data_IF_874852121622
#
_entry.id   IF_874852121622
#
_cell.length_a   1.000
_cell.length_b   1.000
_cell.length_c   1.000
_cell.angle_alpha   90.00
_cell.angle_beta   90.00
_cell.angle_gamma   90.00
#
_symmetry.space_group_name_H-M   'P 1'
#
loop_
_entity.id
_entity.type
_entity.pdbx_description
1 polymer ?
#
# COMPACT_ATOMS: atom_id res chain seq x y z
N UNK A 1 -24.65 4.85 -23.86
CA UNK A 1 -24.93 5.12 -22.45
C UNK A 1 -23.97 5.93 -21.90
N UNK A 2 -24.17 6.79 -20.85
CA UNK A 2 -23.32 7.75 -20.03
C UNK A 2 -22.43 7.29 -19.30
N UNK A 3 -22.93 6.19 -18.62
CA UNK A 3 -22.11 6.03 -17.49
C UNK A 3 -22.17 4.26 -17.44
N UNK A 4 -20.75 4.04 -18.14
CA UNK A 4 -20.29 2.72 -18.33
C UNK A 4 -20.15 2.25 -17.32
N UNK A 5 -19.20 2.22 -15.82
CA UNK A 5 -18.77 1.96 -14.88
C UNK A 5 -19.66 1.89 -13.17
N UNK A 6 -20.01 0.86 -12.73
CA UNK A 6 -20.71 0.63 -11.49
C UNK A 6 -20.00 -0.27 -10.59
N UNK A 7 -20.43 1.07 -8.89
CA UNK A 7 -19.62 0.17 -8.14
C UNK A 7 -20.12 0.81 -6.90
N UNK A 8 -19.96 -0.26 -6.14
CA UNK A 8 -20.45 -0.51 -4.69
C UNK A 8 -20.05 0.03 -3.72
N UNK A 9 -20.16 1.58 -3.09
CA UNK A 9 -19.86 2.13 -1.93
C UNK A 9 -20.05 1.18 -0.25
N UNK A 10 -18.42 0.79 0.11
CA UNK A 10 -18.63 0.31 1.11
C UNK A 10 -18.99 1.00 2.19
N UNK A 11 -19.92 0.46 3.03
CA UNK A 11 -20.55 1.05 4.39
C UNK A 11 -21.35 2.05 4.30
N UNK A 12 -22.20 2.22 2.77
CA UNK A 12 -22.86 3.03 2.97
C UNK A 12 -24.00 2.63 1.90
N UNK A 13 -24.35 1.29 1.55
CA UNK A 13 -25.60 0.38 0.93
C UNK A 13 -25.58 0.95 -0.30
N UNK A 14 -24.91 2.20 -1.09
CA UNK A 14 -25.17 2.74 -2.04
C UNK A 14 -24.34 2.21 -3.54
N UNK A 15 -25.32 2.26 -5.05
CA UNK A 15 -24.13 2.55 -5.82
C UNK A 15 -24.11 3.37 -6.40
N UNK A 16 -23.02 3.87 -7.14
CA UNK A 16 -22.52 5.11 -8.08
C UNK A 16 -21.94 5.09 -9.16
N UNK A 17 -21.77 5.67 -10.25
CA UNK A 17 -21.75 5.37 -11.83
C UNK A 17 -20.98 6.43 -12.06
N UNK A 18 -19.71 6.13 -12.70
CA UNK A 18 -19.31 7.05 -13.87
C UNK A 18 -18.99 6.92 -15.00
N UNK A 19 -18.20 7.55 -15.95
CA UNK A 19 -18.68 7.86 -17.62
C UNK A 19 -17.20 7.17 -17.57
N UNK A 20 -16.15 7.05 -16.47
CA UNK A 20 -14.75 6.44 -17.03
C UNK A 20 -13.68 6.51 -16.12
N UNK A 21 -12.45 5.82 -15.95
CA UNK A 21 -11.62 5.33 -14.59
C UNK A 21 -10.92 6.86 -14.46
N UNK A 22 -10.98 7.44 -15.24
CA UNK A 22 -10.09 8.93 -14.96
C UNK A 22 -10.94 9.75 -13.98
N UNK A 23 -12.37 9.75 -14.10
CA UNK A 23 -13.05 10.22 -12.99
C UNK A 23 -12.64 10.05 -12.04
N UNK A 24 -12.07 8.85 -11.41
CA UNK A 24 -11.34 8.89 -9.61
C UNK A 24 -10.17 9.40 -9.61
N UNK A 25 -9.55 9.63 -10.46
CA UNK A 25 -8.21 10.29 -10.87
C UNK A 25 -8.31 11.51 -10.36
N UNK A 26 -9.70 12.17 -10.57
CA UNK A 26 -9.75 14.05 -9.77
C UNK A 26 -8.80 14.23 -8.62
N UNK A 27 -9.54 13.91 -7.41
CA UNK A 27 -9.33 13.68 -6.26
C UNK A 27 -7.78 13.10 -5.72
N UNK A 28 -6.95 12.98 -5.59
CA UNK A 28 -5.66 12.73 -4.55
C UNK A 28 -5.21 13.13 -3.55
N UNK A 29 -5.35 11.96 -2.79
CA UNK A 29 -4.90 12.21 -1.37
C UNK A 29 -3.03 11.85 -1.37
N UNK A 30 -2.34 12.59 -1.25
CA UNK A 30 -0.97 12.01 -1.07
C UNK A 30 -0.28 12.53 -0.03
N UNK A 31 0.84 11.53 0.57
CA UNK A 31 0.95 11.13 1.36
C UNK A 31 2.78 10.51 1.20
N UNK A 32 3.83 11.00 2.22
CA UNK A 32 4.99 10.63 2.31
C UNK A 32 4.90 9.69 4.02
N UNK A 33 5.90 9.06 3.46
CA UNK A 33 6.76 7.97 4.58
C UNK A 33 7.60 9.04 5.29
N UNK A 34 7.67 8.69 6.17
CA UNK A 34 8.55 9.45 7.29
C UNK A 34 9.13 8.74 8.58
N UNK A 35 10.56 8.85 8.63
CA UNK A 35 11.41 8.27 9.23
C UNK A 35 10.74 7.42 10.76
N UNK A 36 10.11 8.96 11.26
CA UNK A 36 9.21 8.09 12.85
C UNK A 36 7.97 7.84 12.26
N UNK A 37 8.32 6.68 11.45
CA UNK A 37 6.76 6.00 11.28
C UNK A 37 5.63 6.23 10.74
N UNK A 38 5.74 7.91 10.12
CA UNK A 38 4.45 8.86 10.25
C UNK A 38 3.91 8.96 8.75
N UNK A 39 3.04 8.33 8.29
CA UNK A 39 2.24 8.39 6.96
C UNK A 39 1.78 10.07 6.56
N UNK A 40 2.17 11.24 6.29
CA UNK A 40 2.10 12.45 6.47
C UNK A 40 1.78 13.05 5.00
N UNK A 41 0.79 14.01 5.06
CA UNK A 41 0.62 15.14 4.27
C UNK A 41 1.57 15.98 3.78
N UNK A 42 2.20 16.13 4.83
CA UNK A 42 3.14 17.06 4.76
C UNK A 42 4.36 16.29 4.00
N UNK A 43 5.57 16.86 2.90
CA UNK A 43 6.87 16.66 2.39
C UNK A 43 7.68 17.39 3.65
N UNK A 44 8.63 16.53 4.35
CA UNK A 44 9.48 17.05 5.05
C UNK A 44 10.76 17.04 4.08
N UNK A 45 12.23 18.09 4.30
CA UNK A 45 13.16 18.06 3.26
C UNK A 45 14.02 17.13 3.85
N UNK A 46 14.11 16.70 5.11
CA UNK A 46 15.28 16.03 5.92
C UNK A 46 15.58 14.58 4.85
N UNK A 47 16.39 14.41 4.28
CA UNK A 47 16.81 12.81 3.65
C UNK A 47 16.94 11.55 5.23
N UNK A 48 15.75 11.53 5.74
CA UNK A 48 15.78 10.34 6.63
C UNK A 48 15.02 9.09 6.19
N UNK A 49 15.68 8.49 6.68
CA UNK A 49 15.08 6.99 5.99
C UNK A 49 14.38 5.83 8.08
N UNK A 50 13.35 4.84 7.42
CA UNK A 50 13.17 3.83 8.20
C UNK A 50 14.06 2.58 7.84
N UNK A 51 14.89 2.23 9.09
CA UNK A 51 15.69 0.49 8.66
C UNK A 51 14.65 -0.29 9.12
N UNK A 52 14.51 -1.61 7.70
CA UNK A 52 14.20 -2.45 8.16
C UNK A 52 15.47 -3.89 8.23
N UNK A 53 15.18 -4.66 9.04
CA UNK A 53 16.24 -5.59 8.97
C UNK A 53 15.46 -7.28 8.94
N UNK A 54 15.71 -7.41 7.98
CA UNK A 54 14.93 -8.83 7.70
C UNK A 54 16.21 -10.15 7.80
N UNK A 55 16.15 -10.99 8.71
CA UNK A 55 17.11 -12.53 8.69
C UNK A 55 16.19 -13.30 7.58
N UNK A 56 16.91 -13.96 6.77
CA UNK A 56 16.19 -14.62 5.74
C UNK A 56 16.55 -16.27 6.00
N UNK A 57 17.57 -16.14 7.42
CA UNK A 57 17.50 -17.56 7.84
C UNK A 57 16.59 -17.73 8.85
N UNK A 58 15.91 -16.79 9.51
CA UNK A 58 14.47 -17.41 9.83
C UNK A 58 13.68 -17.89 9.57
N UNK A 59 12.72 -18.76 9.83
CA UNK A 59 11.61 -19.46 9.33
C UNK A 59 10.93 -19.57 10.57
N UNK A 60 10.68 -18.99 11.76
CA UNK A 60 9.82 -19.54 12.93
C UNK A 60 8.64 -18.92 12.80
N UNK A 61 8.44 -18.24 11.42
CA UNK A 61 7.33 -17.09 11.58
C UNK A 61 6.36 -18.44 10.39
N UNK A 62 6.68 -19.23 9.41
CA UNK A 62 6.27 -20.08 8.48
C UNK A 62 4.64 -20.78 8.67
N UNK A 63 4.76 -21.09 10.06
CA UNK A 63 2.98 -21.26 10.48
C UNK A 63 2.40 -20.03 10.30
N UNK A 64 2.74 -19.40 11.01
CA UNK A 64 1.96 -18.24 11.32
C UNK A 64 1.61 -17.49 9.82
N UNK A 65 2.29 -17.30 8.88
CA UNK A 65 2.59 -16.81 7.81
C UNK A 65 1.37 -17.88 6.75
N UNK A 66 1.61 -18.94 6.86
CA UNK A 66 0.52 -19.77 6.07
C UNK A 66 -0.97 -19.39 7.05
N UNK A 67 -1.23 -19.48 7.77
CA UNK A 67 -2.71 -19.61 8.46
C UNK A 67 -3.10 -18.22 8.45
N UNK A 68 -2.77 -16.92 7.63
CA UNK A 68 -2.97 -15.87 7.42
C UNK A 68 -4.29 -15.69 6.83
N UNK A 69 -5.66 -14.95 7.00
CA UNK A 69 -6.46 -15.25 6.98
C UNK A 69 -6.58 -13.88 5.94
N UNK A 70 -6.35 -13.56 4.72
CA UNK A 70 -6.23 -11.97 4.12
C UNK A 70 -8.48 -11.78 4.34
N UNK A 71 -8.63 -11.55 5.10
CA UNK A 71 -10.31 -11.30 5.86
C UNK A 71 -10.05 -9.91 5.51
N UNK A 72 -11.39 -9.00 4.81
CA UNK A 72 -11.82 -7.47 4.73
C UNK A 72 -11.20 -7.25 5.73
N UNK A 73 -11.98 -7.64 6.87
CA UNK A 73 -11.94 -6.97 8.12
C UNK A 73 -10.80 -7.90 9.28
N UNK A 74 -9.94 -7.45 9.46
CA UNK A 74 -9.32 -8.28 10.58
C UNK A 74 -8.90 -7.83 12.01
N UNK A 75 -9.00 -8.29 12.82
CA UNK A 75 -8.35 -7.57 14.34
C UNK A 75 -6.63 -7.40 14.69
N UNK A 76 -6.25 -7.77 13.65
CA UNK A 76 -4.69 -7.65 13.62
C UNK A 76 -4.22 -7.47 12.27
N UNK A 77 -3.10 -6.92 11.78
CA UNK A 77 -2.36 -7.51 10.91
C UNK A 77 -0.94 -7.46 11.26
N UNK A 78 -0.50 -8.57 10.20
CA UNK A 78 0.83 -9.03 11.03
C UNK A 78 1.56 -8.21 10.19
N UNK A 79 2.63 -8.23 11.22
CA UNK A 79 3.77 -7.19 11.11
C UNK A 79 5.31 -7.48 11.20
N UNK A 80 5.42 -8.94 11.00
CA UNK A 80 6.86 -9.61 11.26
C UNK A 80 7.60 -8.58 9.47
N UNK A 81 8.48 -8.32 9.77
CA UNK A 81 9.84 -8.00 8.57
C UNK A 81 8.97 -6.96 7.56
N UNK A 82 8.18 -6.11 9.02
CA UNK A 82 7.52 -5.37 7.77
C UNK A 82 7.72 -3.32 8.59
N UNK A 83 7.60 -2.13 7.77
CA UNK A 83 7.74 -1.06 8.37
C UNK A 83 5.75 -0.68 7.94
N UNK A 84 5.68 0.12 9.41
CA UNK A 84 4.54 0.57 9.46
C UNK A 84 4.15 1.90 9.55
N UNK A 85 3.57 2.66 8.38
CA UNK A 85 3.58 3.89 8.49
C UNK A 85 2.05 4.53 9.01
N UNK A 86 1.53 5.20 9.94
CA UNK A 86 0.02 5.64 9.92
C UNK A 86 0.22 7.15 9.89
N UNK A 87 -1.00 7.66 9.60
CA UNK A 87 -1.49 9.21 9.31
C UNK A 87 -1.60 9.29 10.88
N UNK A 88 -1.58 10.74 10.96
CA UNK A 88 -2.64 11.18 12.43
C UNK A 88 -4.44 11.12 11.69
N UNK A 89 -5.40 11.05 13.08
CA UNK A 89 -6.50 11.10 12.72
C UNK A 89 -6.94 11.59 11.97
N UNK A 90 -8.04 10.73 10.97
CA UNK A 90 -8.94 11.85 9.95
C UNK A 90 -9.90 11.96 10.65
N UNK A 91 -10.31 13.70 11.01
CA UNK A 91 -11.61 13.81 11.57
C UNK A 91 -12.44 13.68 10.88
N UNK A 92 -12.40 14.29 9.56
CA UNK A 92 -13.77 14.21 8.30
C UNK A 92 -13.47 12.97 7.72
N UNK A 93 -14.96 12.45 7.28
CA UNK A 93 -14.97 11.39 6.70
C UNK A 93 -15.06 11.46 5.43
N UNK A 94 -14.55 10.65 4.77
CA UNK A 94 -14.45 10.77 3.06
C UNK A 94 -14.48 9.56 2.22
N UNK A 95 -15.18 9.31 1.25
CA UNK A 95 -15.38 8.24 0.44
C UNK A 95 -13.56 8.32 -0.49
N UNK A 96 -13.42 6.84 -0.16
CA UNK A 96 -11.97 6.28 -1.20
C UNK A 96 -12.67 5.59 -2.08
N UNK A 97 -12.25 5.89 -3.69
CA UNK A 97 -12.66 5.53 -4.45
C UNK A 97 -11.84 5.31 -5.82
N UNK A 98 -11.05 4.40 -5.87
CA UNK A 98 -9.82 4.54 -7.12
C UNK A 98 -8.96 3.52 -6.34
N UNK A 99 -7.53 3.63 -6.99
CA UNK A 99 -6.69 2.58 -7.04
C UNK A 99 -5.37 3.68 -6.33
N UNK A 100 -4.58 3.08 -4.89
CA UNK A 100 -3.42 3.83 -4.76
C UNK A 100 -2.78 3.51 -5.16
N UNK A 101 -1.54 4.84 -5.68
CA UNK A 101 -0.61 4.77 -6.48
C UNK A 101 0.92 5.46 -5.36
N UNK A 102 1.89 4.64 -5.98
CA UNK A 102 3.27 5.23 -5.37
C UNK A 102 4.89 5.57 -5.66
N UNK A 103 5.23 6.09 -5.15
CA UNK A 103 6.71 5.61 -5.36
C UNK A 103 7.54 5.16 -4.21
N UNK A 104 8.04 3.87 -4.11
CA UNK A 104 9.04 3.86 -2.79
C UNK A 104 10.64 3.62 -3.27
N UNK A 105 11.15 4.36 -2.70
CA UNK A 105 12.28 4.98 -2.73
C UNK A 105 13.29 4.71 -1.64
N UNK A 106 13.82 3.14 -1.67
CA UNK A 106 14.64 2.61 -1.05
C UNK A 106 16.23 2.08 -1.32
N UNK A 107 17.11 1.81 -0.59
CA UNK A 107 18.38 0.99 -0.43
C UNK A 107 18.69 -0.68 0.02
N UNK A 108 18.89 -1.52 -0.19
CA UNK A 108 18.65 -2.81 0.17
C UNK A 108 20.10 -3.52 -0.27
N UNK A 109 20.94 -4.12 1.07
CA UNK A 109 22.38 -5.24 0.51
C UNK A 109 21.99 -5.82 -0.42
N UNK A 110 20.92 -6.19 -1.22
CA UNK A 110 20.89 -7.85 -1.99
C UNK A 110 20.07 -6.74 -3.20
N UNK A 111 20.54 -7.72 -4.11
CA UNK A 111 20.07 -7.98 -5.53
C UNK A 111 18.52 -7.91 -6.15
N UNK A 112 18.02 -8.16 -5.03
CA UNK A 112 16.28 -8.22 -5.56
C UNK A 112 15.80 -8.73 -4.29
N UNK A 113 14.38 -8.18 -4.18
CA UNK A 113 13.46 -8.13 -2.84
C UNK A 113 12.05 -8.49 -3.76
N UNK A 114 11.37 -9.33 -2.95
CA UNK A 114 9.80 -8.81 -2.93
C UNK A 114 8.75 -8.11 -1.98
N UNK A 115 8.42 -7.05 -2.50
CA UNK A 115 8.00 -5.94 -1.70
C UNK A 115 6.02 -6.01 -1.77
N UNK A 116 5.79 -6.13 -0.65
CA UNK A 116 4.39 -6.33 -0.30
C UNK A 116 3.75 -5.05 0.25
N UNK A 117 2.98 -4.84 -0.41
CA UNK A 117 2.62 -3.02 0.41
C UNK A 117 1.09 -3.69 0.65
N UNK A 118 0.15 -3.51 1.83
CA UNK A 118 -0.61 -3.14 2.16
C UNK A 118 -1.35 -2.34 2.72
N UNK A 119 -2.62 -1.64 2.37
CA UNK A 119 -2.95 -0.16 2.83
C UNK A 119 -4.30 -0.70 2.90
N UNK A 120 -4.14 -0.05 4.82
CA UNK A 120 -5.52 -0.18 6.12
C UNK A 120 -6.13 0.86 6.51
N UNK A 121 -7.46 0.70 6.51
CA UNK A 121 -7.90 1.77 7.77
C UNK A 121 -7.86 1.08 8.82
N UNK A 122 -7.54 1.94 9.50
CA UNK A 122 -7.26 1.73 11.20
C UNK A 122 -9.01 2.30 11.60
N UNK A 123 -9.78 1.52 12.03
CA UNK A 123 -11.28 2.10 12.33
C UNK A 123 -11.66 1.85 13.56
N UNK A 124 -12.48 3.27 14.38
CA UNK A 124 -12.49 3.19 15.75
C UNK A 124 -12.70 2.13 16.27
N UNK A 125 -12.80 1.02 16.01
CA UNK A 125 -13.00 -0.16 16.74
C UNK A 125 -11.93 -0.78 16.95
N UNK A 126 -10.39 0.09 16.39
CA UNK A 126 -9.33 -0.73 16.43
C UNK A 126 -9.29 -2.31 15.64
N UNK A 127 -10.42 -2.07 14.89
CA UNK A 127 -9.89 -3.31 13.87
C UNK A 127 -9.49 -2.93 12.31
N UNK A 128 -8.84 -3.69 11.48
CA UNK A 128 -8.17 -2.80 10.42
C UNK A 128 -9.18 -3.47 9.35
N UNK A 129 -9.46 -2.41 8.33
CA UNK A 129 -10.54 -2.60 6.85
C UNK A 129 -9.20 -2.79 6.00
N UNK A 130 -8.89 -3.74 4.98
CA UNK A 130 -7.73 -4.51 4.10
C UNK A 130 -8.89 -3.06 2.32
N UNK A 131 -7.75 -1.80 2.94
CA UNK A 131 -8.56 -1.23 1.19
C UNK A 131 -7.69 -1.62 0.23
N UNK A 132 -6.23 -1.58 -0.14
CA UNK A 132 -6.07 -2.63 -0.89
C UNK A 132 -4.34 -2.72 -0.50
N UNK A 133 -3.98 -3.87 -2.16
CA UNK A 133 -2.69 -4.44 -1.99
C UNK A 133 -1.95 -4.48 -3.33
N UNK A 134 -0.47 -4.23 -2.92
CA UNK A 134 0.28 -4.67 -4.04
C UNK A 134 1.52 -5.21 -3.69
N UNK A 135 1.45 -6.31 -4.65
CA UNK A 135 2.80 -6.78 -4.26
C UNK A 135 3.91 -7.16 -5.96
N UNK A 136 5.22 -7.15 -5.87
CA UNK A 136 5.43 -7.11 -6.99
C UNK A 136 7.08 -7.29 -6.65
N UNK A 137 8.11 -8.43 -7.57
CA UNK A 137 9.24 -8.66 -7.09
C UNK A 137 10.27 -7.50 -8.12
N UNK A 138 11.28 -6.77 -7.02
CA UNK A 138 11.24 -5.22 -7.59
C UNK A 138 12.15 -5.22 -8.69
N UNK A 139 13.14 -6.68 -9.50
CA UNK A 139 13.97 -6.46 -10.49
C UNK A 139 13.12 -6.45 -12.08
N UNK A 140 11.61 -6.43 -11.49
CA UNK A 140 10.47 -6.86 -12.82
C UNK A 140 10.01 -5.36 -12.91
N UNK A 141 10.13 -4.47 -12.12
CA UNK A 141 9.42 -2.91 -12.04
C UNK A 141 9.44 -2.30 -12.83
N UNK A 142 10.74 -2.02 -13.84
CA UNK A 142 10.64 -1.96 -14.66
C UNK A 142 10.53 -2.04 -15.97
N UNK A 143 10.40 -3.53 -15.96
CA UNK A 143 9.86 -4.12 -17.07
C UNK A 143 9.79 -5.66 -16.72
N UNK A 144 8.12 -5.59 -16.79
CA UNK A 144 8.08 -7.63 -17.15
C UNK A 144 8.53 -8.48 -17.27
N UNK A 145 9.22 -7.77 -18.57
CA UNK A 145 9.00 -9.29 -19.57
C UNK A 145 10.69 -9.61 -19.17
N UNK A 146 11.76 -8.37 -18.37
CA UNK A 146 13.07 -8.13 -18.85
C UNK A 146 13.38 -7.61 -17.27
N UNK A 147 14.28 -9.40 -16.59
CA UNK A 147 14.94 -8.99 -15.46
C UNK A 147 15.85 -8.06 -15.21
N UNK A 148 15.30 -6.87 -14.31
CA UNK A 148 16.63 -6.15 -14.26
C UNK A 148 17.19 -6.05 -12.46
N UNK A 149 18.33 -6.66 -12.35
CA UNK A 149 18.80 -7.07 -10.97
C UNK A 149 19.12 -5.49 -10.65
N UNK A 150 18.58 -5.20 -8.92
CA UNK A 150 19.19 -4.15 -8.47
C UNK A 150 20.81 -4.03 -7.71
N UNK A 151 20.98 -2.77 -8.01
CA UNK A 151 22.53 -2.86 -7.35
C UNK A 151 22.47 -2.50 -5.92
N UNK A 152 23.19 -3.40 -4.89
CA UNK A 152 23.21 -3.46 -3.55
C UNK A 152 23.59 -2.07 -2.99
N UNK A 153 22.81 -1.98 -1.92
CA UNK A 153 23.40 -0.20 -0.96
C UNK A 153 23.09 0.97 -2.50
N UNK A 154 22.45 0.60 -3.79
CA UNK A 154 22.49 1.58 -4.46
C UNK A 154 20.92 2.39 -4.04
N UNK A 155 20.28 3.79 -4.26
CA UNK A 155 18.99 4.21 -4.10
C UNK A 155 18.27 3.60 -5.46
N UNK A 156 17.07 3.17 -4.92
CA UNK A 156 16.74 2.58 -6.30
C UNK A 156 15.01 3.44 -6.01
N UNK A 157 14.06 3.04 -6.67
CA UNK A 157 12.84 3.60 -7.36
C UNK A 157 11.87 2.55 -7.72
N UNK A 158 10.83 1.74 -6.99
CA UNK A 158 10.20 0.98 -7.18
C UNK A 158 8.34 2.03 -7.60
N UNK A 159 7.94 2.04 -8.49
CA UNK A 159 6.72 2.57 -9.38
C UNK A 159 5.60 1.65 -8.34
N UNK A 160 4.73 2.07 -7.64
CA UNK A 160 3.03 1.16 -7.22
C UNK A 160 2.14 1.48 -7.99
N UNK A 161 1.98 0.33 -8.86
CA UNK A 161 0.83 0.76 -9.65
C UNK A 161 -0.22 -0.37 -10.12
N UNK A 162 -1.38 -0.73 -10.67
CA UNK A 162 -1.43 -1.62 -11.06
C UNK A 162 -2.49 -2.43 -10.11
N UNK A 163 -2.84 -2.13 -8.44
CA UNK A 163 -2.97 -2.18 -7.47
C UNK A 163 -4.73 -2.65 -7.70
N UNK A 164 -5.03 -3.27 -6.60
CA UNK A 164 -6.84 -3.46 -6.38
C UNK A 164 -8.25 -2.03 -6.51
N UNK A 165 -8.35 -1.53 -7.29
CA UNK A 165 -9.46 -0.95 -6.97
C UNK A 165 -10.67 -1.68 -5.72
N UNK A 166 -11.01 -0.23 -4.89
CA UNK A 166 -11.78 -0.48 -3.72
C UNK A 166 -12.60 1.19 -4.32
N UNK A 167 -14.35 0.53 -3.21
CA UNK A 167 -14.77 2.12 -3.10
C UNK A 167 -15.46 1.87 -1.61
N UNK A 168 -15.06 2.69 -0.67
CA UNK A 168 -15.35 2.94 0.41
C UNK A 168 -15.10 4.07 1.46
N UNK A 169 -16.25 4.22 2.26
CA UNK A 169 -16.77 5.98 2.78
C UNK A 169 -16.70 5.23 4.32
#
# INVERSE_FOLDING_TARGET
>A
MKNKINYQVMGTNQWKHVSSIENFNKNRLKFYLQSNNLLSDLKISDESFSLLKVDLKDRSDVDELLNLKYDVIENKIYKKNSLVFTTNTIEKPFEFSGNFSGKLKFSINKKDVDIYVYLYELMPNEKYFLLSTYLERANYNKNNEKRNLLTPNKKETISISNNKFISKK
#
